data_IF_198519186138
#
_entry.id   IF_198519186138
#
_cell.length_a   1.000
_cell.length_b   1.000
_cell.length_c   1.000
_cell.angle_alpha   90.00
_cell.angle_beta   90.00
_cell.angle_gamma   90.00
#
_symmetry.space_group_name_H-M   'P 1'
#
loop_
_entity.id
_entity.type
_entity.pdbx_description
1 polymer ?
#
# COMPACT_ATOMS: atom_id res chain seq x y z
N UNK A 1 -7.43 -12.63 1.77
CA UNK A 1 -8.00 -12.55 0.72
C UNK A 1 -9.31 -11.90 1.17
N UNK A 2 -9.54 -10.49 0.87
CA UNK A 2 -10.96 -10.48 0.54
C UNK A 2 -11.56 -10.31 -0.60
N UNK A 3 -12.90 -10.73 -0.37
CA UNK A 3 -13.78 -11.45 -1.76
C UNK A 3 -13.79 -10.46 -2.61
N UNK A 4 -13.64 -8.97 -2.52
CA UNK A 4 -14.09 -7.91 -3.75
C UNK A 4 -12.70 -7.87 -4.04
N UNK A 5 -11.35 -7.60 -3.59
CA UNK A 5 -10.28 -6.88 -4.16
C UNK A 5 -9.44 -7.51 -4.80
N UNK A 6 -9.12 -6.52 -5.93
CA UNK A 6 -8.55 -7.03 -7.20
C UNK A 6 -6.98 -7.77 -6.62
N UNK A 7 -6.25 -8.84 -7.27
CA UNK A 7 -5.16 -9.27 -6.73
C UNK A 7 -3.86 -8.07 -7.58
N UNK A 8 -4.37 -7.20 -8.08
CA UNK A 8 -3.99 -5.98 -8.97
C UNK A 8 -3.35 -4.90 -7.57
N UNK A 9 -4.64 -4.67 -6.84
CA UNK A 9 -4.56 -3.48 -5.78
C UNK A 9 -3.51 -3.96 -4.79
N UNK A 10 -3.68 -5.23 -4.83
CA UNK A 10 -2.35 -5.74 -3.52
C UNK A 10 -0.95 -5.97 -4.06
N UNK A 11 -0.68 -6.17 -5.31
CA UNK A 11 0.40 -6.12 -6.15
C UNK A 11 0.88 -4.33 -6.31
N UNK A 12 -0.18 -3.26 -6.07
CA UNK A 12 0.03 -1.81 -6.13
C UNK A 12 -0.11 -1.26 -4.74
N UNK A 13 -0.75 -1.79 -3.72
CA UNK A 13 -0.34 -1.60 -2.24
C UNK A 13 -1.29 -0.35 -2.22
N UNK A 14 -2.54 -0.43 -2.84
CA UNK A 14 -3.53 0.55 -2.88
C UNK A 14 -4.98 -0.09 -2.27
N UNK A 15 -5.19 -1.07 -1.61
CA UNK A 15 -6.06 -2.03 -0.89
C UNK A 15 -6.62 -0.74 -0.08
N UNK A 16 -5.88 -0.07 0.83
CA UNK A 16 -6.32 0.22 1.97
C UNK A 16 -6.88 1.94 1.15
N UNK A 17 -6.44 2.25 0.25
CA UNK A 17 -7.16 3.78 -0.42
C UNK A 17 -8.98 3.06 -1.01
N UNK A 18 -8.79 1.65 -1.51
CA UNK A 18 -9.64 0.97 -2.35
C UNK A 18 -10.85 0.60 -1.23
N UNK A 19 -10.33 0.49 0.10
CA UNK A 19 -11.34 0.42 1.24
C UNK A 19 -11.63 1.88 1.93
N UNK A 20 -11.57 2.44 2.00
CA UNK A 20 -11.35 4.28 2.19
C UNK A 20 -12.68 4.32 1.06
N UNK A 21 -12.11 4.63 0.00
CA UNK A 21 -13.62 4.98 -0.76
C UNK A 21 -14.35 4.10 -0.99
N UNK A 22 -14.87 2.46 -0.75
CA UNK A 22 -16.13 1.56 -0.77
C UNK A 22 -16.76 2.23 0.65
N UNK A 23 -15.96 2.93 1.76
CA UNK A 23 -16.58 3.50 3.04
C UNK A 23 -17.14 4.60 2.80
N UNK A 24 -16.28 5.37 2.34
CA UNK A 24 -17.32 6.48 1.56
C UNK A 24 -18.12 6.24 0.93
N UNK A 25 -18.51 5.57 -0.12
CA UNK A 25 -19.36 5.36 -0.98
C UNK A 25 -20.55 4.70 0.10
N UNK A 26 -20.02 3.99 0.88
CA UNK A 26 -21.45 3.23 1.89
C UNK A 26 -22.23 4.55 2.71
N UNK A 27 -21.41 5.47 2.91
CA UNK A 27 -21.93 6.22 3.89
C UNK A 27 -22.88 7.37 3.14
N UNK A 28 -22.05 7.52 1.38
CA UNK A 28 -22.90 8.09 0.80
C UNK A 28 -24.58 7.78 0.50
N UNK A 29 -24.64 6.38 0.27
CA UNK A 29 -25.97 5.63 0.24
C UNK A 29 -26.44 5.47 1.08
N UNK A 30 -26.25 5.03 2.32
CA UNK A 30 -27.10 4.49 3.49
C UNK A 30 -26.88 5.25 4.08
N UNK A 31 -28.05 5.92 4.68
CA UNK A 31 -27.96 7.46 5.74
C UNK A 31 -28.45 7.04 7.15
N UNK A 32 -28.84 5.62 7.27
CA UNK A 32 -29.33 5.21 8.79
C UNK A 32 -28.05 4.51 9.54
N UNK A 33 -27.57 3.42 9.11
CA UNK A 33 -26.59 3.19 9.64
C UNK A 33 -25.44 2.37 8.81
N UNK A 34 -24.35 2.69 9.04
CA UNK A 34 -23.06 2.48 7.98
C UNK A 34 -22.22 1.46 8.52
N UNK A 35 -21.94 1.15 9.30
CA UNK A 35 -21.15 -0.21 10.25
C UNK A 35 -21.24 -0.04 10.92
N UNK A 36 -21.15 -1.57 11.56
CA UNK A 36 -20.70 -1.91 12.99
C UNK A 36 -19.49 -2.33 13.49
N UNK A 37 -18.45 -1.68 14.05
CA UNK A 37 -17.32 -2.79 14.41
C UNK A 37 -17.05 -3.03 15.54
N UNK A 38 -16.45 -4.11 15.68
CA UNK A 38 -16.09 -4.22 17.14
C UNK A 38 -14.27 -4.44 17.21
N UNK A 39 -13.59 -3.16 17.83
CA UNK A 39 -12.54 -2.85 18.12
C UNK A 39 -12.07 -3.67 19.53
N UNK A 40 -11.84 -4.59 19.57
CA UNK A 40 -10.57 -4.94 20.76
C UNK A 40 -8.93 -4.54 20.53
N UNK A 41 -8.03 -5.12 21.61
CA UNK A 41 -6.94 -4.44 21.34
C UNK A 41 -5.85 -5.24 20.57
N UNK A 42 -6.87 -5.28 19.17
CA UNK A 42 -6.13 -5.80 18.13
C UNK A 42 -6.59 -4.74 16.97
N UNK A 43 -5.54 -3.64 16.50
CA UNK A 43 -5.39 -2.87 15.73
C UNK A 43 -5.58 -3.58 14.38
N UNK A 44 -5.26 -4.50 13.84
CA UNK A 44 -5.52 -5.44 12.76
C UNK A 44 -3.86 -4.62 11.93
N UNK A 45 -4.14 -4.85 10.64
CA UNK A 45 -2.95 -4.72 10.04
C UNK A 45 -2.21 -3.63 9.83
N UNK A 46 -1.32 -3.46 9.45
CA UNK A 46 -1.03 -1.50 9.20
C UNK A 46 -0.22 -1.78 7.96
N UNK A 47 -0.54 -2.13 6.81
CA UNK A 47 0.48 -2.03 5.46
C UNK A 47 1.43 -0.78 5.51
N UNK A 48 2.20 -1.05 4.88
CA UNK A 48 3.27 0.38 4.69
C UNK A 48 2.62 1.61 3.83
N UNK A 49 2.78 2.68 4.24
CA UNK A 49 1.90 3.60 3.27
C UNK A 49 2.74 3.43 1.62
N UNK A 50 1.57 3.30 0.53
CA UNK A 50 1.79 4.00 -0.78
C UNK A 50 2.65 5.10 -1.21
N UNK A 51 2.46 5.88 -0.65
CA UNK A 51 2.32 7.11 -0.94
C UNK A 51 3.09 8.00 0.35
N UNK A 52 4.25 8.48 0.28
CA UNK A 52 5.12 9.43 1.36
C UNK A 52 5.23 10.85 0.59
N UNK A 53 4.89 12.04 1.35
CA UNK A 53 5.02 13.21 1.01
C UNK A 53 6.84 13.34 1.02
N UNK A 54 7.38 14.19 0.10
CA UNK A 54 8.69 14.14 -0.86
C UNK A 54 9.45 14.72 0.77
N UNK A 55 9.97 15.48 1.64
CA UNK A 55 9.85 15.98 2.70
C UNK A 55 9.96 15.03 3.91
N UNK A 56 8.88 14.46 4.28
CA UNK A 56 9.10 13.56 5.25
C UNK A 56 9.96 12.24 4.79
N UNK A 57 9.78 11.91 3.37
CA UNK A 57 10.71 10.33 2.94
C UNK A 57 12.47 11.25 3.16
N UNK A 58 12.75 12.14 2.55
CA UNK A 58 13.86 12.73 2.79
C UNK A 58 14.42 13.00 4.19
N UNK A 59 13.44 13.09 4.78
CA UNK A 59 13.97 13.30 6.29
C UNK A 59 13.86 12.48 7.05
N UNK A 60 13.24 11.40 6.83
CA UNK A 60 13.18 9.57 7.19
C UNK A 60 14.59 9.24 7.00
N UNK A 61 15.41 9.19 5.65
CA UNK A 61 16.53 8.66 4.61
C UNK A 61 17.33 9.73 5.86
N UNK A 62 17.37 10.40 6.04
CA UNK A 62 18.23 11.66 7.07
C UNK A 62 18.94 10.92 8.32
N UNK A 63 17.94 10.61 8.97
CA UNK A 63 17.76 10.01 10.50
C UNK A 63 18.23 8.59 10.04
N UNK A 64 17.97 7.61 9.27
CA UNK A 64 18.45 6.44 9.35
C UNK A 64 19.81 6.68 8.81
N UNK A 65 20.14 7.34 8.00
CA UNK A 65 21.76 7.49 7.37
C UNK A 65 22.40 7.97 9.04
N UNK A 66 22.21 8.66 9.87
CA UNK A 66 22.49 8.95 11.32
C UNK A 66 22.65 8.42 11.91
N UNK A 67 21.66 7.14 11.56
CA UNK A 67 22.02 5.64 13.02
C UNK A 67 22.99 4.55 12.40
N UNK A 68 23.39 4.90 11.07
CA UNK A 68 24.47 3.75 10.68
C UNK A 68 24.16 2.66 9.92
N UNK A 69 22.47 2.80 9.50
CA UNK A 69 22.16 1.74 8.91
C UNK A 69 21.73 1.89 7.12
N UNK A 70 22.76 1.85 6.69
CA UNK A 70 23.12 2.19 5.33
C UNK A 70 22.10 1.26 4.64
N UNK A 71 21.79 -0.11 4.91
CA UNK A 71 21.14 -0.80 4.18
C UNK A 71 19.71 -0.86 4.03
N UNK A 72 19.29 -0.27 5.37
CA UNK A 72 18.09 0.07 5.32
C UNK A 72 17.32 1.37 4.12
N UNK A 73 18.41 2.28 4.59
CA UNK A 73 18.60 3.51 3.90
C UNK A 73 18.43 3.09 2.39
N UNK A 74 19.04 1.78 1.97
CA UNK A 74 19.08 1.54 0.48
C UNK A 74 17.36 0.63 -0.19
N UNK A 75 17.30 0.13 0.79
CA UNK A 75 16.00 -0.60 0.48
C UNK A 75 15.01 0.26 0.67
N UNK A 76 14.73 1.31 1.66
CA UNK A 76 13.87 2.31 0.93
C UNK A 76 14.05 3.28 -0.32
N UNK A 77 15.19 3.39 -0.71
CA UNK A 77 15.42 4.17 -2.07
C UNK A 77 15.03 2.80 -2.71
N UNK A 78 15.06 1.90 -2.60
CA UNK A 78 15.17 0.92 -4.01
C UNK A 78 13.57 1.03 -4.23
N UNK A 79 13.13 1.02 -3.01
CA UNK A 79 11.67 0.44 -3.16
C UNK A 79 10.28 2.15 -3.52
N UNK A 80 10.60 2.73 -2.81
CA UNK A 80 10.46 4.11 -3.22
C UNK A 80 10.54 4.99 -4.62
N UNK A 81 9.75 5.53 -5.21
CA UNK A 81 10.41 6.33 -6.08
C UNK A 81 9.52 7.39 -6.41
N UNK A 82 10.68 9.03 -6.56
CA UNK A 82 10.28 10.18 -6.47
C UNK A 82 9.10 10.04 -7.84
N UNK A 83 7.95 10.23 -7.25
CA UNK A 83 6.87 10.95 -8.74
C UNK A 83 7.07 12.20 -8.28
N UNK A 84 7.01 12.91 -9.68
CA UNK A 84 7.10 14.35 -10.33
C UNK A 84 5.83 15.09 -10.53
N UNK A 85 5.21 13.92 -10.61
CA UNK A 85 4.05 14.26 -11.70
C UNK A 85 2.86 14.28 -10.48
N UNK A 86 2.78 14.06 -9.23
CA UNK A 86 2.07 14.69 -8.34
C UNK A 86 2.57 15.79 -8.00
N UNK A 87 1.28 16.56 -7.61
CA UNK A 87 1.62 17.88 -6.52
C UNK A 87 1.10 17.93 -5.62
N UNK A 88 1.32 17.74 -4.14
CA UNK A 88 2.79 17.97 -4.17
C UNK A 88 3.84 16.90 -4.69
N UNK A 89 5.03 17.10 -5.08
CA UNK A 89 5.81 15.96 -5.43
C UNK A 89 6.16 14.76 -4.03
N UNK A 90 6.05 13.19 -4.36
CA UNK A 90 5.87 12.60 -3.18
C UNK A 90 6.68 11.27 -3.54
N UNK A 91 6.92 10.08 -2.71
CA UNK A 91 8.08 9.32 -3.18
C UNK A 91 6.64 8.35 -3.35
N UNK A 92 6.33 7.41 -4.03
CA UNK A 92 5.89 6.28 -4.19
C UNK A 92 5.97 4.47 -4.11
N UNK A 93 5.50 4.06 -3.41
CA UNK A 93 5.54 2.48 -2.99
C UNK A 93 5.69 1.95 -4.54
N UNK A 94 6.23 1.29 -5.19
CA UNK A 94 6.79 0.60 -6.14
C UNK A 94 5.75 -0.89 -6.26
N UNK A 95 5.60 -1.05 -6.96
CA UNK A 95 4.92 -2.33 -7.14
C UNK A 95 5.70 -3.44 -6.77
N UNK A 96 4.93 -4.51 -6.53
CA UNK A 96 5.60 -5.62 -6.26
C UNK A 96 6.24 -6.46 -7.33
N UNK A 97 5.11 -6.20 -8.51
CA UNK A 97 5.70 -7.31 -9.91
C UNK A 97 6.64 -6.72 -10.21
N UNK A 98 7.03 -5.48 -10.03
CA UNK A 98 8.61 -4.36 -10.68
C UNK A 98 9.93 -5.10 -10.29
N UNK A 99 9.93 -6.19 -9.17
CA UNK A 99 11.13 -6.34 -8.16
C UNK A 99 11.05 -8.18 -8.14
N UNK A 100 9.65 -8.59 -8.48
CA UNK A 100 9.76 -9.95 -8.63
C UNK A 100 8.45 -9.84 -9.99
N UNK A 101 8.92 -10.47 -11.26
CA UNK A 101 8.57 -10.65 -12.39
C UNK A 101 7.59 -11.35 -12.65
N UNK A 102 7.44 -12.46 -11.46
CA UNK A 102 6.76 -13.70 -11.32
C UNK A 102 5.80 -13.96 -10.57
N UNK A 103 5.27 -12.70 -10.11
CA UNK A 103 4.26 -12.89 -9.18
C UNK A 103 2.66 -12.36 -9.45
N UNK A 104 2.83 -12.22 -10.35
CA UNK A 104 1.41 -12.12 -11.40
C UNK A 104 1.11 -12.99 -12.36
N UNK A 105 2.00 -14.24 -12.01
CA UNK A 105 1.29 -14.94 -12.90
C UNK A 105 -0.15 -15.65 -12.64
N UNK A 106 -1.17 -15.95 -12.95
CA UNK A 106 -2.09 -16.64 -13.10
C UNK A 106 -2.01 -17.91 -12.75
N UNK A 107 -2.46 -18.21 -11.33
CA UNK A 107 -2.79 -19.69 -11.25
C UNK A 107 -3.05 -20.07 -12.14
N UNK A 108 -2.36 -21.09 -12.84
CA UNK A 108 -2.83 -22.24 -13.76
C UNK A 108 -3.82 -23.09 -12.83
N UNK A 109 -4.62 -22.71 -13.05
CA UNK A 109 -6.26 -23.73 -12.88
C UNK A 109 -5.48 -24.98 -13.23
N UNK A 110 -4.50 -25.90 -12.97
CA UNK A 110 -4.83 -27.30 -13.05
C UNK A 110 -5.70 -27.89 -12.89
N UNK A 111 -6.60 -28.01 -14.48
CA UNK A 111 -7.62 -28.76 -14.35
C UNK A 111 -7.19 -30.13 -14.06
N UNK A 112 -7.98 -30.86 -12.93
CA UNK A 112 -7.42 -32.64 -12.77
C UNK A 112 -9.17 -32.93 -13.30
N UNK A 113 -8.48 -33.67 -14.69
CA UNK A 113 -9.59 -34.65 -15.36
C UNK A 113 -10.08 -35.46 -14.10
#
# INVERSE_FOLDING_TARGET
MLWRIQIQSNNNHTEVETYLNEIEICKKYSPATNFVVLLSHRYGSRPTPSTIRRFLFELLLEIIRSNSNDDDAKLLSQWYQLDTNQIPAAYVLRSISSSFSNILSPVVFIEFD
#
